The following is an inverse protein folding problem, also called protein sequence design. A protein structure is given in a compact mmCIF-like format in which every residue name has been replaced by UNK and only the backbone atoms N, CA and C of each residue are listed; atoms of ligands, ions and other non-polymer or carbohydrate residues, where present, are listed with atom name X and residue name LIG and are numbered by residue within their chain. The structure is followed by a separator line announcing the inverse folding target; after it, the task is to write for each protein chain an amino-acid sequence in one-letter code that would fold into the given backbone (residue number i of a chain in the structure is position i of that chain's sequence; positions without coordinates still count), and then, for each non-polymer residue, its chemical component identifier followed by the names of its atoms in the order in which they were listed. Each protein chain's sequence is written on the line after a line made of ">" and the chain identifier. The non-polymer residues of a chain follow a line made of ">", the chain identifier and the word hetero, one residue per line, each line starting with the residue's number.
data_IF_829861007001
#
_entry.id   IF_829861007001
#
_cell.length_a   1.000
_cell.length_b   1.000
_cell.length_c   1.000
_cell.angle_alpha   90.00
_cell.angle_beta   90.00
_cell.angle_gamma   90.00
#
_symmetry.space_group_name_H-M   'P 1'
#
loop_
_entity.id
_entity.type
_entity.pdbx_description
1 polymer ?
#
# COMPACT_ATOMS: atom_id res chain seq x y z
N UNK A 1 -12.04 34.70 -21.04
CA UNK A 1 -10.41 34.77 -20.06
C UNK A 1 -9.73 36.41 -19.54
N UNK A 2 -9.89 36.94 -20.19
CA UNK A 2 -9.02 38.27 -19.96
C UNK A 2 -9.50 38.81 -18.67
N UNK A 3 -10.80 39.02 -18.41
CA UNK A 3 -11.07 39.82 -17.11
C UNK A 3 -11.15 39.17 -15.77
N UNK A 4 -10.50 37.44 -15.31
CA UNK A 4 -10.00 37.25 -14.46
C UNK A 4 -8.83 37.80 -14.22
N UNK A 5 -7.82 37.41 -14.99
CA UNK A 5 -6.15 37.77 -15.31
C UNK A 5 -6.44 39.19 -15.01
N UNK A 6 -7.07 40.47 -15.13
CA UNK A 6 -7.24 41.60 -14.37
C UNK A 6 -7.43 41.75 -13.09
N UNK A 7 -8.31 41.24 -11.95
CA UNK A 7 -8.51 40.83 -10.80
C UNK A 7 -7.45 39.76 -9.79
N UNK A 8 -6.72 39.31 -10.74
CA UNK A 8 -6.22 37.81 -9.69
C UNK A 8 -4.94 38.44 -8.93
N UNK A 9 -4.51 39.97 -8.82
CA UNK A 9 -3.19 40.21 -8.26
C UNK A 9 -3.96 40.43 -6.26
N UNK A 10 -5.58 41.24 -6.94
CA UNK A 10 -6.15 41.33 -5.51
C UNK A 10 -6.63 40.58 -5.22
N UNK A 11 -7.15 39.10 -5.73
CA UNK A 11 -7.20 38.23 -5.06
C UNK A 11 -6.21 37.57 -4.09
N UNK A 12 -5.57 37.64 -4.90
CA UNK A 12 -3.93 36.86 -4.06
C UNK A 12 -3.51 38.14 -3.03
N UNK A 13 -3.73 39.54 -3.21
CA UNK A 13 -3.56 40.21 -1.73
C UNK A 13 -4.62 39.80 -0.69
N UNK A 14 -5.94 39.85 -1.28
CA UNK A 14 -6.83 39.13 -0.07
C UNK A 14 -6.54 38.00 0.75
N UNK A 15 -6.07 37.12 -0.10
CA UNK A 15 -5.69 35.76 0.29
C UNK A 15 -4.70 36.04 1.61
N UNK A 16 -3.59 36.42 0.59
CA UNK A 16 -2.42 36.82 2.05
C UNK A 16 -2.69 36.99 3.21
N UNK A 17 -3.42 38.23 3.27
CA UNK A 17 -3.77 39.11 4.25
C UNK A 17 -4.37 38.35 4.89
N UNK A 18 -5.78 37.84 4.50
CA UNK A 18 -6.53 36.74 5.72
C UNK A 18 -5.71 35.35 6.21
N UNK A 19 -4.68 34.74 5.24
CA UNK A 19 -3.73 33.76 6.02
C UNK A 19 -2.72 34.25 7.19
N UNK A 20 -2.46 35.48 6.99
CA UNK A 20 -1.82 36.59 8.24
C UNK A 20 -2.48 37.37 9.20
N UNK A 21 -3.71 37.17 9.04
CA UNK A 21 -5.01 37.11 9.82
C UNK A 21 -5.49 36.39 11.21
N UNK A 22 -5.47 35.26 10.09
CA UNK A 22 -6.03 34.23 11.04
C UNK A 22 -4.87 32.81 11.07
N UNK A 23 -3.03 33.64 11.07
CA UNK A 23 -2.42 32.67 11.46
C UNK A 23 -1.92 31.78 10.93
N UNK A 24 -2.44 31.65 9.45
CA UNK A 24 -1.71 30.26 8.89
C UNK A 24 -0.57 30.48 7.48
N UNK A 25 0.17 29.66 7.71
CA UNK A 25 1.97 30.15 6.87
C UNK A 25 1.15 29.04 5.63
N UNK A 26 0.07 28.40 5.57
CA UNK A 26 0.16 27.22 4.49
C UNK A 26 -1.57 27.59 4.21
N UNK A 27 -1.81 27.69 2.65
CA UNK A 27 -3.62 27.59 2.32
C UNK A 27 -3.17 25.73 0.81
N UNK A 28 -4.26 24.60 1.16
CA UNK A 28 -4.18 24.27 0.39
C UNK A 28 -5.56 24.31 -0.09
N UNK A 29 -5.38 24.08 -2.04
CA UNK A 29 -5.87 24.11 -3.00
C UNK A 29 -6.92 23.39 -2.91
N UNK A 30 -8.56 23.61 -2.88
CA UNK A 30 -9.64 22.42 -3.26
C UNK A 30 -10.39 22.98 -4.52
N UNK A 31 -10.62 21.73 -5.56
CA UNK A 31 -11.50 21.70 -6.32
C UNK A 31 -12.84 21.73 -6.02
N UNK A 32 -13.13 21.38 -4.76
CA UNK A 32 -14.07 22.05 -4.48
C UNK A 32 -14.87 23.11 -3.61
N UNK A 33 -15.80 24.16 -3.78
CA UNK A 33 -16.52 25.12 -4.23
C UNK A 33 -17.21 25.35 -2.89
N UNK A 34 -17.47 26.27 -2.67
CA UNK A 34 -18.74 26.56 -1.62
C UNK A 34 -19.44 26.19 -1.79
N UNK A 35 -20.62 25.96 -2.88
CA UNK A 35 -21.72 25.21 -3.14
C UNK A 35 -21.33 23.59 -2.72
N UNK A 36 -20.62 23.18 -3.02
CA UNK A 36 -20.59 21.59 -2.64
C UNK A 36 -20.52 21.37 -0.84
N UNK A 37 -19.23 22.58 -0.61
CA UNK A 37 -19.34 22.71 1.20
C UNK A 37 -20.68 22.88 1.99
N UNK A 38 -21.68 23.70 1.35
CA UNK A 38 -22.92 24.11 1.60
C UNK A 38 -23.92 22.46 1.65
N UNK A 39 -23.90 21.95 0.73
CA UNK A 39 -24.17 20.68 0.61
C UNK A 39 -23.35 19.21 1.34
N UNK A 40 -22.65 19.43 1.73
CA UNK A 40 -22.09 18.40 2.72
C UNK A 40 -22.61 18.74 3.90
N UNK A 41 -22.38 20.32 4.57
CA UNK A 41 -23.12 20.78 5.90
C UNK A 41 -24.51 20.21 6.34
N UNK A 42 -24.93 20.64 5.15
CA UNK A 42 -26.96 20.48 4.83
C UNK A 42 -27.19 18.52 5.18
N UNK A 43 -26.03 17.78 4.57
CA UNK A 43 -26.22 16.51 4.59
C UNK A 43 -25.16 15.95 5.84
N UNK A 44 -24.77 16.51 6.98
CA UNK A 44 -24.11 16.07 7.90
C UNK A 44 -22.58 15.46 7.93
N UNK A 45 -21.86 15.95 6.94
CA UNK A 45 -21.33 15.38 6.01
C UNK A 45 -19.77 16.02 6.22
N UNK A 46 -19.88 17.28 7.14
CA UNK A 46 -18.64 18.39 7.79
C UNK A 46 -18.00 17.54 8.91
N UNK A 47 -18.50 16.79 9.47
CA UNK A 47 -18.06 15.89 10.64
C UNK A 47 -16.23 15.77 10.34
N UNK A 48 -15.44 15.63 10.78
CA UNK A 48 -14.09 15.12 10.35
C UNK A 48 -14.27 13.54 10.36
N UNK A 49 -14.35 13.04 9.23
CA UNK A 49 -13.76 11.21 9.12
C UNK A 49 -12.51 10.86 9.75
N UNK A 50 -13.06 9.90 10.84
CA UNK A 50 -11.57 8.98 11.32
C UNK A 50 -10.11 9.31 10.77
N UNK A 51 -9.35 9.47 10.78
CA UNK A 51 -8.15 9.02 10.37
C UNK A 51 -7.69 7.66 9.53
N UNK A 52 -7.69 8.55 8.00
CA UNK A 52 -7.47 7.09 7.06
C UNK A 52 -9.46 6.31 6.77
N UNK A 53 -10.20 6.59 7.15
CA UNK A 53 -11.38 6.28 6.82
C UNK A 53 -11.87 6.37 4.97
N UNK A 54 -11.53 8.45 4.95
CA UNK A 54 -11.78 8.94 3.90
C UNK A 54 -10.92 8.00 2.67
N UNK A 55 -9.66 8.02 2.73
CA UNK A 55 -8.39 6.75 2.06
C UNK A 55 -9.57 5.93 1.81
N UNK A 56 -9.60 4.86 2.30
CA UNK A 56 -10.45 3.69 2.47
C UNK A 56 -11.62 3.59 1.86
N UNK A 57 -12.39 4.60 2.13
CA UNK A 57 -13.77 4.68 1.33
C UNK A 57 -13.40 4.87 -0.10
N UNK A 58 -12.20 6.05 -0.36
CA UNK A 58 -12.21 6.78 -1.73
C UNK A 58 -11.17 5.19 -2.43
N UNK A 59 -10.10 4.56 -2.17
CA UNK A 59 -10.04 3.29 -2.52
C UNK A 59 -10.73 2.24 -2.77
N UNK A 60 -11.80 2.22 -1.85
CA UNK A 60 -13.08 1.02 -1.76
C UNK A 60 -14.09 1.24 -3.38
N UNK A 61 -14.30 2.44 -3.30
CA UNK A 61 -15.11 3.19 -4.32
C UNK A 61 -14.72 3.11 -5.61
N UNK A 62 -13.34 3.34 -6.08
CA UNK A 62 -11.95 3.54 -7.15
C UNK A 62 -12.00 2.36 -7.84
N UNK A 63 -11.82 1.17 -6.67
CA UNK A 63 -11.27 -0.36 -7.07
C UNK A 63 -12.64 -0.42 -7.44
N UNK A 64 -13.88 -0.40 -6.75
CA UNK A 64 -15.12 -0.95 -7.39
C UNK A 64 -15.67 -0.65 -8.57
N UNK A 65 -15.58 0.65 -9.04
CA UNK A 65 -16.00 1.37 -10.16
C UNK A 65 -15.27 0.88 -11.96
N UNK A 66 -13.88 -0.28 -11.43
CA UNK A 66 -13.42 -0.58 -12.58
C UNK A 66 -13.39 -2.29 -12.39
N UNK A 67 -12.89 -2.68 -11.32
CA UNK A 67 -12.88 -4.32 -10.85
C UNK A 67 -14.27 -4.66 -9.85
N UNK A 68 -15.59 -4.75 -9.81
CA UNK A 68 -16.42 -4.79 -8.85
C UNK A 68 -16.34 -5.77 -7.32
N UNK A 69 -15.60 -7.11 -8.31
CA UNK A 69 -14.99 -8.11 -7.26
C UNK A 69 -13.53 -8.32 -7.61
N UNK A 70 -12.67 -8.71 -6.59
CA UNK A 70 -11.82 -9.28 -6.74
C UNK A 70 -10.92 -9.58 -5.35
N UNK A 71 -11.22 -11.24 -5.00
CA UNK A 71 -11.03 -11.50 -4.04
C UNK A 71 -9.50 -11.41 -3.85
N UNK A 72 -8.83 -11.81 -4.80
CA UNK A 72 -7.03 -11.57 -4.72
C UNK A 72 -6.68 -10.35 -4.45
N UNK A 73 -6.68 -8.89 -4.73
CA UNK A 73 -6.54 -8.15 -3.95
C UNK A 73 -6.91 -7.99 -2.52
N UNK A 74 -8.09 -8.12 -2.06
CA UNK A 74 -9.00 -7.85 -0.81
C UNK A 74 -7.92 -8.89 -0.33
N UNK A 75 -7.32 -9.98 -0.49
CA UNK A 75 -6.94 -11.55 0.20
C UNK A 75 -5.25 -10.94 0.44
N UNK A 76 -4.59 -10.28 -0.97
CA UNK A 76 -3.51 -10.07 -0.53
C UNK A 76 -2.91 -8.94 0.25
N UNK A 77 -4.25 -7.91 0.48
CA UNK A 77 -4.08 -6.70 1.45
C UNK A 77 -4.08 -7.21 2.85
N UNK A 78 -4.99 -8.26 2.63
CA UNK A 78 -4.92 -9.04 4.43
C UNK A 78 -3.68 -9.72 4.86
N UNK A 79 -3.04 -10.42 3.82
CA UNK A 79 -1.59 -10.93 4.01
C UNK A 79 -0.46 -9.84 4.30
N UNK A 80 -1.02 -8.66 3.49
CA UNK A 80 0.37 -7.73 3.41
C UNK A 80 0.29 -7.21 4.86
N UNK A 81 -0.93 -7.09 5.66
CA UNK A 81 -1.22 -6.45 6.75
C UNK A 81 -0.55 -7.77 7.97
N UNK A 82 -0.85 -8.43 8.06
CA UNK A 82 -0.07 -9.58 8.51
C UNK A 82 1.43 -9.45 8.85
N UNK A 83 1.63 -9.52 7.46
CA UNK A 83 3.48 -9.06 7.42
C UNK A 83 3.57 -8.09 8.03
N UNK A 84 3.30 -7.22 8.03
CA UNK A 84 3.68 -5.65 8.36
C UNK A 84 3.58 -5.23 9.59
N UNK A 85 2.21 -5.92 10.44
CA UNK A 85 2.31 -5.99 12.04
C UNK A 85 3.51 -6.97 12.64
N UNK A 86 3.61 -8.10 11.64
CA UNK A 86 4.65 -8.91 12.24
C UNK A 86 6.02 -8.59 12.29
N UNK A 87 6.05 -7.70 11.21
CA UNK A 87 7.87 -7.08 10.92
C UNK A 87 7.69 -5.60 11.47
N UNK A 88 7.26 -5.17 12.28
CA UNK A 88 7.26 -3.68 12.92
C UNK A 88 8.91 -3.75 13.55
N UNK A 89 9.51 -4.51 14.56
CA UNK A 89 10.83 -4.55 14.67
C UNK A 89 11.65 -4.24 13.56
N UNK A 90 11.20 -4.49 12.76
CA UNK A 90 12.28 -4.58 11.34
C UNK A 90 12.53 -2.97 10.36
N UNK A 91 11.51 -2.64 10.53
CA UNK A 91 10.89 -1.89 9.41
C UNK A 91 10.59 -0.54 10.35
N UNK A 92 10.01 -0.21 11.56
CA UNK A 92 10.09 1.06 12.74
C UNK A 92 8.72 1.54 11.78
N UNK A 93 8.32 1.03 10.75
CA UNK A 93 6.50 2.31 10.20
C UNK A 93 5.62 2.59 10.88
N UNK A 94 5.26 3.27 10.77
CA UNK A 94 3.80 3.74 11.15
C UNK A 94 2.16 3.01 10.88
N UNK A 95 1.50 3.59 11.31
CA UNK A 95 0.09 2.33 11.02
C UNK A 95 -0.48 3.48 10.00
N UNK A 96 0.45 4.88 9.26
CA UNK A 96 0.25 5.49 8.19
C UNK A 96 0.86 4.54 6.84
N UNK A 97 1.46 4.08 6.81
CA UNK A 97 2.50 3.52 6.59
C UNK A 97 1.96 1.84 5.88
N UNK A 98 1.31 1.29 7.30
CA UNK A 98 0.55 -0.43 6.88
C UNK A 98 -1.17 0.41 6.21
N UNK A 99 -1.49 1.38 6.33
CA UNK A 99 -2.68 1.96 5.75
C UNK A 99 -2.02 2.16 4.12
N UNK A 100 -1.28 2.81 3.75
CA UNK A 100 -0.84 2.70 2.44
C UNK A 100 -0.43 1.58 1.89
N UNK A 101 0.30 0.28 2.30
CA UNK A 101 0.59 -1.00 2.16
C UNK A 101 -0.86 -1.64 1.73
N UNK A 102 -2.31 -1.25 2.43
CA UNK A 102 -2.62 -2.05 2.44
C UNK A 102 -3.29 -1.63 1.20
N UNK A 103 -3.81 -0.25 0.72
CA UNK A 103 -4.05 0.65 -0.13
C UNK A 103 -3.59 0.14 -1.70
N UNK A 104 -2.07 -0.12 -1.51
CA UNK A 104 -1.62 -0.41 -2.91
C UNK A 104 -1.87 -1.85 -2.71
N UNK A 105 -1.95 -3.07 -2.09
CA UNK A 105 -2.56 -3.98 -2.76
C UNK A 105 -4.02 -4.36 -2.58
N UNK A 106 -4.92 -3.34 -2.41
CA UNK A 106 -5.76 -3.13 -3.12
C UNK A 106 -6.32 -2.60 -4.40
N UNK A 107 -5.03 -2.04 -4.74
CA UNK A 107 -4.96 -1.47 -6.19
C UNK A 107 -4.00 -1.96 -7.19
N UNK A 108 -3.37 -3.07 -6.57
CA UNK A 108 -1.97 -3.40 -7.51
C UNK A 108 -2.52 -4.19 -8.39
N UNK A 109 -3.84 -4.85 -8.93
CA UNK A 109 -4.29 -5.72 -9.72
C UNK A 109 -5.13 -4.73 -10.74
N UNK A 110 -5.83 -3.21 -10.71
CA UNK A 110 -6.64 -2.19 -11.12
C UNK A 110 -6.58 -1.99 -12.41
N UNK A 111 -5.26 -2.56 -12.79
CA UNK A 111 -5.20 -2.68 -14.89
C UNK A 111 -5.41 -3.50 -15.33
N UNK A 112 -6.09 -4.67 -14.72
CA UNK A 112 -6.58 -5.60 -15.32
C UNK A 112 -7.78 -5.16 -15.77
N UNK A 113 -8.22 -3.70 -15.41
CA UNK A 113 -9.77 -3.34 -16.28
C UNK A 113 -9.84 -2.81 -17.48
N UNK A 114 -8.31 -2.55 -17.79
CA UNK A 114 -8.04 -2.17 -19.53
C UNK A 114 -7.28 -3.25 -20.22
N UNK A 115 -6.56 -4.03 -19.62
CA UNK A 115 -5.82 -5.47 -20.16
C UNK A 115 -5.01 -6.24 -19.39
N UNK A 116 -5.00 -7.67 -19.40
CA UNK A 116 -3.58 -8.42 -18.55
C UNK A 116 -1.95 -7.98 -19.04
N UNK A 117 -2.07 -7.49 -20.16
CA UNK A 117 -0.70 -7.16 -20.88
C UNK A 117 -0.22 -5.92 -20.38
N UNK A 118 0.59 -5.71 -19.15
CA UNK A 118 1.65 -4.77 -18.44
C UNK A 118 0.59 -4.05 -17.61
N UNK A 119 -0.09 -4.78 -17.14
CA UNK A 119 -1.54 -4.48 -16.25
C UNK A 119 -0.84 -3.36 -15.25
N UNK A 120 0.75 -3.44 -14.77
CA UNK A 120 1.08 -2.29 -13.92
C UNK A 120 1.08 -1.04 -14.46
N UNK A 121 1.21 -1.29 -15.42
CA UNK A 121 1.92 -0.13 -16.09
C UNK A 121 0.62 0.78 -16.61
N UNK A 122 -0.67 0.52 -16.71
CA UNK A 122 -2.41 0.62 -16.92
C UNK A 122 -2.44 1.02 -15.24
N UNK A 123 -2.17 0.54 -14.51
CA UNK A 123 -3.09 0.25 -12.62
C UNK A 123 -1.90 1.79 -12.52
N UNK A 124 -0.82 1.92 -12.65
CA UNK A 124 0.02 2.85 -12.41
C UNK A 124 -0.74 4.01 -12.85
N UNK A 125 -1.07 4.11 -14.34
CA UNK A 125 -1.96 5.59 -15.04
C UNK A 125 -3.04 5.16 -14.44
N UNK A 126 -4.01 4.68 -13.77
CA UNK A 126 -5.04 4.72 -13.68
C UNK A 126 -4.83 5.65 -12.04
N UNK A 127 -4.12 5.31 -11.20
CA UNK A 127 -3.93 5.51 -9.91
C UNK A 127 -3.63 6.97 -9.59
N UNK A 128 -2.39 6.97 -10.72
CA UNK A 128 -1.83 8.21 -11.10
C UNK A 128 -3.02 9.85 -11.11
N UNK A 129 -3.84 9.14 -11.82
CA UNK A 129 -4.80 10.28 -12.44
C UNK A 129 -6.18 10.07 -11.56
N UNK A 130 -6.30 9.64 -10.80
CA UNK A 130 -7.32 9.11 -9.92
C UNK A 130 -7.12 10.74 -9.08
N UNK A 131 -8.53 11.52 -9.21
CA UNK A 131 -8.59 11.91 -7.95
C UNK A 131 -9.21 11.80 -7.01
N UNK A 132 -8.19 10.81 -5.94
CA UNK A 132 -8.40 10.42 -4.63
C UNK A 132 -8.13 11.18 -3.72
N UNK A 133 -9.16 11.43 -2.93
CA UNK A 133 -9.53 12.22 -1.81
C UNK A 133 -9.11 11.45 -0.61
N UNK A 134 -8.68 12.47 0.32
CA UNK A 134 -7.98 11.98 1.51
C UNK A 134 -6.89 11.56 1.18
N UNK A 135 -5.68 11.86 -0.12
CA UNK A 135 -4.39 11.32 -0.05
C UNK A 135 -3.65 12.88 -0.69
N UNK A 136 -2.31 12.46 -0.06
CA UNK A 136 -1.60 13.99 -0.23
C UNK A 136 -0.66 13.42 -1.46
N UNK A 137 -0.29 14.61 -2.34
CA UNK A 137 0.42 14.19 -3.54
C UNK A 137 1.60 13.19 -3.37
N UNK A 138 2.17 13.34 -2.28
CA UNK A 138 3.63 12.11 -2.14
C UNK A 138 3.07 10.92 -1.66
N UNK A 139 2.02 10.50 -1.02
CA UNK A 139 0.94 9.20 -1.13
C UNK A 139 0.39 8.68 -2.27
N UNK A 140 0.33 9.55 -3.15
CA UNK A 140 -0.29 9.25 -4.61
C UNK A 140 0.86 8.95 -5.29
N UNK A 141 1.89 9.80 -5.16
CA UNK A 141 3.25 8.89 -5.86
C UNK A 141 3.55 8.00 -5.08
N UNK A 142 3.69 7.70 -3.82
CA UNK A 142 4.07 6.30 -3.61
C UNK A 142 3.35 4.81 -3.81
N UNK A 143 1.88 5.31 -3.59
CA UNK A 143 0.88 4.36 -4.17
C UNK A 143 1.25 4.03 -5.79
N UNK A 144 1.29 4.89 -6.54
CA UNK A 144 1.35 5.15 -8.19
C UNK A 144 2.79 3.86 -8.05
N UNK A 145 3.53 4.22 -7.25
CA UNK A 145 5.10 3.57 -7.62
C UNK A 145 4.72 1.99 -6.99
N UNK A 146 4.22 2.13 -5.60
CA UNK A 146 4.18 0.63 -5.42
C UNK A 146 3.37 -0.62 -6.46
N UNK A 147 2.09 0.35 -6.66
CA UNK A 147 1.31 -0.19 -8.27
C UNK A 147 2.12 -0.80 -9.38
N UNK A 148 3.19 0.38 -9.60
CA UNK A 148 3.88 0.17 -10.70
C UNK A 148 4.86 -0.90 -10.76
N UNK A 149 5.08 -0.90 -9.61
CA UNK A 149 6.44 -1.88 -9.24
C UNK A 149 6.18 -3.26 -8.67
N UNK A 150 4.76 -3.54 -8.09
CA UNK A 150 4.71 -4.88 -7.54
C UNK A 150 5.33 -6.03 -8.10
N UNK A 151 5.49 -6.43 -9.55
CA UNK A 151 6.12 -7.31 -10.24
C UNK A 151 7.21 -7.47 -10.60
N UNK A 152 8.10 -6.26 -10.24
CA UNK A 152 9.00 -6.19 -10.83
C UNK A 152 9.94 -6.49 -9.48
N UNK A 153 11.61 -6.83 -10.27
CA UNK A 153 12.46 -6.79 -9.09
C UNK A 153 12.88 -5.80 -8.63
N UNK A 154 12.36 -4.44 -8.62
CA UNK A 154 13.11 -3.55 -7.55
C UNK A 154 12.10 -1.93 -8.09
N UNK A 155 12.50 -0.79 -8.24
CA UNK A 155 11.42 0.48 -8.65
C UNK A 155 13.07 0.63 -9.49
N UNK A 156 12.22 1.49 -10.62
CA UNK A 156 13.55 2.27 -11.37
C UNK A 156 13.20 3.81 -11.02
N UNK A 157 14.54 4.35 -10.43
CA UNK A 157 14.57 5.72 -9.68
C UNK A 157 14.30 7.00 -10.55
N UNK A 158 14.26 6.57 -12.21
CA UNK A 158 14.16 7.74 -12.98
C UNK A 158 12.28 7.59 -13.24
N UNK A 159 11.37 6.53 -12.24
CA UNK A 159 10.06 6.63 -12.65
C UNK A 159 9.72 7.77 -11.86
N UNK A 160 9.15 8.91 -13.02
CA UNK A 160 8.70 10.42 -12.00
C UNK A 160 8.21 10.35 -11.13
N UNK A 161 7.21 9.74 -10.77
CA UNK A 161 6.64 9.81 -9.49
C UNK A 161 7.47 9.26 -8.02
N UNK A 162 8.21 8.11 -7.49
CA UNK A 162 9.05 7.80 -7.34
C UNK A 162 10.63 8.90 -7.16
N UNK A 163 10.84 9.49 -8.27
CA UNK A 163 11.96 10.61 -8.71
C UNK A 163 11.43 11.79 -7.67
N UNK A 164 10.16 11.95 -7.41
CA UNK A 164 10.07 13.17 -6.81
C UNK A 164 9.75 12.91 -5.48
N UNK A 165 10.14 11.81 -4.82
CA UNK A 165 9.67 11.18 -3.42
C UNK A 165 11.20 12.38 -2.56
N UNK A 166 10.72 12.43 -1.35
CA UNK A 166 12.12 12.76 -0.56
C UNK A 166 12.84 11.15 -0.03
N UNK A 167 14.07 11.32 0.28
CA UNK A 167 14.89 10.59 0.45
C UNK A 167 14.19 9.67 1.08
N UNK A 168 13.78 9.77 2.50
CA UNK A 168 12.81 9.13 3.09
C UNK A 168 11.87 8.56 2.79
N UNK A 169 11.08 9.10 2.19
CA UNK A 169 9.60 8.46 0.98
C UNK A 169 9.84 7.72 0.48
N UNK A 170 10.99 7.96 -0.35
CA UNK A 170 11.94 6.83 -1.08
C UNK A 170 11.94 5.78 -0.62
N UNK A 171 12.88 5.71 0.54
CA UNK A 171 13.38 4.19 1.50
C UNK A 171 11.72 3.70 2.01
N UNK A 172 10.76 4.25 2.71
CA UNK A 172 9.47 3.71 2.78
C UNK A 172 8.39 3.49 1.65
N UNK A 173 9.13 4.04 0.50
CA UNK A 173 8.28 3.23 -0.46
C UNK A 173 8.74 1.71 -0.48
N UNK A 174 10.07 1.53 -1.38
CA UNK A 174 11.12 0.17 -1.14
C UNK A 174 10.43 -0.65 -0.06
N UNK A 175 10.81 -0.30 1.10
CA UNK A 175 10.34 -1.12 2.38
C UNK A 175 8.90 -1.68 2.46
N UNK A 176 7.67 -0.48 1.64
CA UNK A 176 6.02 -0.77 1.66
C UNK A 176 6.45 -2.15 0.20
N UNK A 177 7.17 -1.56 -0.60
CA UNK A 177 7.16 -2.77 -1.73
C UNK A 177 7.69 -3.58 -1.76
N UNK A 178 8.51 -4.28 -1.25
CA UNK A 178 9.30 -5.50 -0.35
C UNK A 178 8.17 -6.14 0.59
N UNK A 179 7.11 -5.97 1.22
CA UNK A 179 6.17 -6.19 2.05
C UNK A 179 5.12 -6.41 1.15
N UNK A 180 4.13 -5.62 0.16
CA UNK A 180 3.78 -6.27 -0.82
C UNK A 180 4.15 -7.27 -2.19
N UNK A 181 5.14 -7.25 -2.10
CA UNK A 181 5.98 -8.43 -2.92
C UNK A 181 5.68 -9.54 -2.27
N UNK A 182 6.15 -9.63 -0.76
CA UNK A 182 6.25 -11.04 -0.25
C UNK A 182 5.00 -11.06 0.18
N UNK A 183 4.16 -10.28 0.29
CA UNK A 183 2.19 -10.71 0.67
C UNK A 183 1.77 -11.69 -0.66
N UNK A 184 2.14 -10.93 -2.05
CA UNK A 184 1.48 -11.21 -3.64
C UNK A 184 2.17 -12.73 -3.58
N UNK A 185 3.61 -13.10 -2.91
CA UNK A 185 3.80 -14.61 -3.04
C UNK A 185 2.85 -15.79 -2.65
N UNK A 186 2.04 -15.19 -1.81
CA UNK A 186 1.25 -16.30 -0.88
C UNK A 186 0.01 -17.07 -1.58
N UNK A 187 -0.46 -15.87 -3.00
CA UNK A 187 -1.48 -16.23 -3.45
C UNK A 187 -1.55 -16.11 -4.96
N UNK A 188 -0.31 -16.98 -5.75
CA UNK A 188 0.15 -16.84 -7.01
C UNK A 188 -1.04 -17.72 -7.92
N UNK A 189 -1.60 -18.31 -7.55
CA UNK A 189 -2.79 -19.04 -8.45
C UNK A 189 -3.97 -17.94 -8.13
N UNK A 190 -4.27 -17.08 -7.58
CA UNK A 190 -5.12 -16.43 -7.16
C UNK A 190 -6.22 -17.24 -6.97
N UNK A 191 -6.04 -18.23 -5.96
CA UNK A 191 -7.01 -19.22 -5.37
C UNK A 191 -7.57 -19.18 -4.04
N UNK A 192 -7.08 -18.00 -3.19
CA UNK A 192 -7.04 -17.71 -1.96
C UNK A 192 -7.20 -19.10 -1.06
N UNK A 193 -6.57 -20.04 -1.38
CA UNK A 193 -6.19 -21.19 -0.47
C UNK A 193 -5.26 -21.14 1.02
N UNK A 194 -4.24 -19.97 1.08
CA UNK A 194 -3.76 -19.64 1.78
C UNK A 194 -4.07 -18.72 3.07
N UNK A 195 -4.96 -18.79 4.14
CA UNK A 195 -6.11 -18.50 4.66
C UNK A 195 -5.24 -17.30 5.66
N UNK A 196 -4.25 -17.68 5.92
CA UNK A 196 -3.26 -16.74 7.14
C UNK A 196 -1.97 -17.24 7.40
N UNK A 197 -0.95 -16.25 8.04
CA UNK A 197 0.41 -16.60 7.88
C UNK A 197 0.92 -16.11 9.22
N UNK A 198 2.11 -17.24 9.69
CA UNK A 198 2.72 -17.55 10.98
C UNK A 198 3.91 -17.18 10.55
N UNK A 199 4.50 -15.70 11.37
CA UNK A 199 5.66 -14.94 10.92
C UNK A 199 6.42 -14.90 12.01
N UNK A 200 7.56 -15.58 11.58
CA UNK A 200 8.59 -15.54 12.57
C UNK A 200 10.17 -14.63 12.16
N UNK A 201 10.16 -13.30 12.94
CA UNK A 201 11.28 -12.22 12.93
C UNK A 201 11.91 -12.98 13.60
N UNK A 202 13.57 -13.45 13.39
CA UNK A 202 14.45 -13.41 14.47
C UNK A 202 15.92 -12.32 13.68
N UNK A 203 15.77 -11.12 14.39
CA UNK A 203 16.89 -10.02 14.62
C UNK A 203 18.26 -10.27 14.68
N UNK A 204 18.58 -11.61 15.87
CA UNK A 204 19.95 -11.70 16.12
C UNK A 204 20.02 -12.67 14.82
N UNK A 205 19.95 -13.27 14.03
CA UNK A 205 20.02 -14.33 12.89
C UNK A 205 19.88 -13.87 11.79
N UNK A 206 19.20 -12.82 11.55
CA UNK A 206 19.11 -12.06 10.47
C UNK A 206 18.05 -12.54 9.54
N UNK A 207 17.27 -13.41 10.02
CA UNK A 207 16.51 -14.05 9.17
C UNK A 207 14.53 -14.12 9.96
N UNK A 208 13.74 -14.26 8.43
CA UNK A 208 12.50 -13.90 8.47
C UNK A 208 11.79 -14.96 7.83
N UNK A 209 11.25 -16.53 8.80
CA UNK A 209 10.38 -17.58 8.20
C UNK A 209 8.78 -17.23 8.06
N UNK A 210 8.26 -17.42 7.24
CA UNK A 210 6.67 -17.11 6.76
C UNK A 210 6.02 -18.41 6.33
N UNK A 211 5.22 -18.72 7.14
CA UNK A 211 4.29 -20.07 6.81
C UNK A 211 3.05 -19.62 6.67
N UNK A 212 2.64 -20.25 5.15
CA UNK A 212 1.13 -19.87 4.97
C UNK A 212 0.48 -21.33 5.44
N UNK A 213 -0.72 -20.90 6.17
CA UNK A 213 -2.14 -22.03 6.60
C UNK A 213 -2.92 -22.12 5.82
N UNK A 214 -3.38 -23.46 5.85
CA UNK A 214 -4.68 -23.74 4.95
C UNK A 214 -4.61 -24.23 3.59
N UNK A 215 -3.02 -23.85 2.61
CA UNK A 215 -2.94 -24.19 1.87
C UNK A 215 -1.64 -24.66 1.34
N UNK A 216 -1.14 -24.81 0.16
CA UNK A 216 0.23 -25.43 -0.42
C UNK A 216 0.77 -23.92 -0.88
N UNK A 217 1.84 -23.57 -0.92
CA UNK A 217 2.35 -22.68 -1.90
C UNK A 217 2.80 -23.46 -2.92
N UNK A 218 2.36 -23.02 -3.92
CA UNK A 218 2.37 -23.58 -5.16
C UNK A 218 3.60 -22.71 -5.66
N UNK A 219 4.70 -22.31 -4.98
CA UNK A 219 5.79 -21.56 -5.82
C UNK A 219 7.08 -22.58 -6.18
N UNK A 220 7.53 -22.98 -7.45
CA UNK A 220 9.38 -23.50 -7.36
C UNK A 220 10.33 -22.98 -6.41
N UNK A 221 10.84 -23.40 -5.82
CA UNK A 221 12.29 -22.69 -5.40
C UNK A 221 13.13 -20.84 -6.06
N UNK A 222 12.60 -21.58 -7.46
CA UNK A 222 13.43 -20.69 -8.26
C UNK A 222 12.42 -19.05 -8.38
N UNK A 223 10.92 -19.91 -8.51
CA UNK A 223 10.15 -18.51 -7.94
C UNK A 223 10.10 -18.02 -6.83
N UNK A 224 10.44 -18.42 -5.32
CA UNK A 224 10.04 -18.31 -4.35
C UNK A 224 11.14 -17.29 -3.94
N UNK A 225 12.61 -17.97 -4.29
CA UNK A 225 14.04 -16.90 -4.30
C UNK A 225 13.38 -15.50 -4.98
N UNK A 226 13.11 -15.53 -6.48
CA UNK A 226 12.59 -14.23 -7.25
C UNK A 226 11.88 -13.50 -6.31
N UNK A 227 10.98 -13.51 -5.81
CA UNK A 227 9.77 -13.26 -5.38
C UNK A 227 10.10 -12.40 -3.75
N UNK A 228 10.70 -13.53 -3.00
CA UNK A 228 12.01 -12.64 -2.03
C UNK A 228 13.13 -12.17 -1.91
N UNK A 229 13.41 -11.94 -3.30
CA UNK A 229 15.02 -11.24 -3.54
C UNK A 229 15.09 -9.38 -3.23
N UNK A 230 13.93 -9.48 -3.67
CA UNK A 230 13.67 -7.73 -3.11
C UNK A 230 13.60 -7.36 -1.62
N UNK A 231 12.81 -8.20 -0.90
CA UNK A 231 12.98 -8.51 0.04
C UNK A 231 14.11 -8.14 1.48
N UNK A 232 14.76 -9.32 1.05
CA UNK A 232 16.16 -9.62 0.86
C UNK A 232 16.74 -8.68 1.14
N UNK A 233 16.74 -8.10 -0.21
CA UNK A 233 18.27 -7.01 -0.86
C UNK A 233 17.56 -5.51 0.18
N UNK A 234 16.26 -5.08 0.65
CA UNK A 234 15.79 -4.20 0.70
C UNK A 234 15.97 -4.23 2.51
N UNK A 235 16.17 -5.71 3.08
CA UNK A 235 16.21 -5.38 4.75
C UNK A 235 17.62 -5.85 5.22
N UNK A 236 18.14 -6.37 4.09
CA UNK A 236 19.49 -7.08 4.20
C UNK A 236 18.76 -8.65 5.33
N UNK A 237 17.81 -8.75 5.26
CA UNK A 237 17.30 -10.49 6.37
C UNK A 237 17.14 -11.73 5.11
N UNK A 238 17.48 -12.95 5.29
CA UNK A 238 16.93 -13.70 4.85
C UNK A 238 15.70 -14.42 5.03
N UNK A 239 14.95 -14.70 4.15
CA UNK A 239 13.70 -14.81 4.15
C UNK A 239 13.57 -16.38 3.78
N UNK A 240 12.16 -17.11 4.56
CA UNK A 240 12.15 -18.61 3.87
C UNK A 240 10.49 -18.34 3.92
N UNK A 241 9.74 -19.24 2.97
CA UNK A 241 8.75 -19.48 2.68
C UNK A 241 8.08 -20.85 2.71
N UNK A 242 7.09 -21.04 3.67
CA UNK A 242 6.35 -22.42 3.58
C UNK A 242 5.07 -21.96 3.50
N UNK A 243 4.66 -23.38 2.72
CA UNK A 243 2.99 -23.47 2.59
C UNK A 243 2.59 -24.83 3.86
N UNK A 244 1.67 -24.87 4.29
CA UNK A 244 0.92 -26.17 5.24
C UNK A 244 0.35 -25.99 5.31
N UNK A 245 -0.61 -27.36 5.27
CA UNK A 245 -1.70 -28.19 5.03
C UNK A 245 -2.58 -27.97 6.51
N UNK A 246 -1.67 -27.95 7.07
CA UNK A 246 -2.12 -28.47 8.65
C UNK A 246 -2.75 -26.95 9.24
N UNK A 247 -3.44 -27.52 9.79
CA UNK A 247 -4.91 -27.06 10.36
C UNK A 247 -4.01 -26.43 11.84
N UNK A 248 -4.84 -25.02 11.67
CA UNK A 248 -4.07 -24.45 13.40
C UNK A 248 -4.59 -25.22 14.52
N UNK A 249 -3.52 -25.76 15.40
CA UNK A 249 -3.45 -26.60 16.40
C UNK A 249 -1.76 -27.84 16.41
N UNK A 250 -1.85 -28.00 15.18
CA UNK A 250 -0.79 -29.30 15.10
C UNK A 250 0.72 -28.64 15.38
N UNK A 251 1.20 -27.46 15.15
CA UNK A 251 2.46 -26.73 15.18
C UNK A 251 3.16 -26.20 16.79
N UNK A 252 1.99 -26.33 17.59
CA UNK A 252 2.57 -26.31 18.65
C UNK A 252 3.59 -27.42 19.74
N UNK A 253 3.08 -28.80 19.14
CA UNK A 253 3.57 -29.84 19.40
C UNK A 253 4.96 -30.41 18.54
N UNK A 254 5.16 -29.66 17.34
CA UNK A 254 6.68 -30.47 16.73
C UNK A 254 7.13 -29.34 17.37
N UNK A 255 7.45 -28.23 17.79
CA UNK A 255 8.46 -27.61 18.42
C UNK A 255 8.77 -27.83 20.04
N UNK A 256 7.85 -28.36 20.50
CA UNK A 256 8.17 -28.94 21.90
C UNK A 256 8.93 -30.42 22.00
N UNK A 257 8.93 -31.04 20.76
CA UNK A 257 9.82 -32.27 20.81
C UNK A 257 11.07 -31.86 20.65
N UNK A 258 11.54 -30.96 19.58
CA UNK A 258 12.86 -30.66 19.39
C UNK A 258 13.72 -30.24 20.60
N UNK A 259 13.03 -30.39 21.83
CA UNK A 259 13.73 -29.53 22.83
C UNK A 259 13.74 -30.44 24.16
N UNK A 260 14.05 -31.55 24.33
CA UNK A 260 14.43 -32.95 25.36
C UNK A 260 15.90 -32.88 25.10
N UNK A 261 16.50 -32.48 25.72
CA UNK A 261 17.93 -33.07 26.38
C UNK A 261 18.11 -34.15 26.73
N UNK A 262 18.57 -34.94 26.14
CA UNK A 262 19.28 -36.53 26.37
C UNK A 262 20.35 -36.41 27.24
#
# INVERSE_FOLDING_TARGET
>A
KDRRADHLHIAAHVLVRTLRLLGFDNATVSDWGLREGVLFDAHGLTNPLPDGELQAAEVDRFRRSLIPDDPHATHVAQLAREIFDATIPLHEMTDIDRRLLVHAALLHTIGRAITLRRQQDHGAYLVQHAEMRGFSPTECAMLTTLVRFHPSRGINSSFPPFAALSPDNADRTRQLLALLQLADAFDPAHDQTITHLDVHLDLDNRHLKVCGQGGGLHLTDAEQSQRVAFFEQTFEIAVELHGSTATPGDTMESIASAHRPT
#
